data_IF_246461836951
#
_entry.id   IF_246461836951
#
_cell.length_a   1.000
_cell.length_b   1.000
_cell.length_c   1.000
_cell.angle_alpha   90.00
_cell.angle_beta   90.00
_cell.angle_gamma   90.00
#
_symmetry.space_group_name_H-M   'P 1'
#
loop_
_entity.id
_entity.type
_entity.pdbx_description
1 polymer ?
#
# COMPACT_ATOMS: atom_id res chain seq x y z
N UNK A 1 -5.64 6.00 -27.01
CA UNK A 1 -5.35 5.23 -25.92
C UNK A 1 -5.79 6.14 -24.76
N UNK A 2 -6.70 6.64 -24.58
CA UNK A 2 -6.79 7.23 -23.33
C UNK A 2 -6.44 6.81 -21.73
N UNK A 3 -6.49 7.39 -20.62
CA UNK A 3 -6.38 6.30 -19.92
C UNK A 3 -7.21 5.81 -19.00
N UNK A 4 -7.36 4.89 -18.19
CA UNK A 4 -8.56 4.38 -17.65
C UNK A 4 -9.20 4.87 -16.57
N UNK A 5 -10.63 5.54 -16.87
CA UNK A 5 -11.54 6.17 -15.75
C UNK A 5 -11.23 6.12 -14.11
N UNK A 6 -10.31 6.54 -13.64
CA UNK A 6 -9.69 6.40 -12.30
C UNK A 6 -11.02 6.59 -11.30
N UNK A 7 -12.29 6.91 -11.31
CA UNK A 7 -13.30 7.22 -10.48
C UNK A 7 -14.53 6.49 -10.40
N UNK A 8 -14.12 5.39 -11.63
CA UNK A 8 -15.56 4.08 -11.53
C UNK A 8 -15.09 2.80 -11.16
N UNK A 9 -14.04 2.61 -10.51
CA UNK A 9 -13.28 1.69 -10.06
C UNK A 9 -13.48 1.45 -8.11
N UNK A 10 -14.32 1.67 -7.42
CA UNK A 10 -14.53 1.27 -6.13
C UNK A 10 -14.52 -0.33 -6.55
N UNK A 11 -13.32 -1.15 -6.48
CA UNK A 11 -13.44 -1.97 -5.84
C UNK A 11 -14.30 -2.31 -4.31
N UNK A 12 -15.49 -2.69 -4.39
CA UNK A 12 -15.92 -3.24 -3.43
C UNK A 12 -15.03 -4.49 -2.78
N UNK A 13 -14.45 -4.36 -2.43
CA UNK A 13 -13.52 -5.84 -1.84
C UNK A 13 -14.43 -6.89 -1.37
N UNK A 14 -14.89 -7.64 -1.55
CA UNK A 14 -15.37 -8.95 -1.21
C UNK A 14 -14.75 -9.15 -0.52
N UNK A 15 -15.06 -9.25 0.57
CA UNK A 15 -14.28 -10.28 1.95
C UNK A 15 -13.98 -11.68 1.77
N UNK A 16 -12.57 -11.78 1.92
CA UNK A 16 -11.69 -13.30 1.76
C UNK A 16 -11.81 -13.06 0.31
N UNK A 17 -11.91 -12.22 -1.37
CA UNK A 17 -11.94 -12.67 -2.51
C UNK A 17 -10.85 -11.68 -2.50
N UNK A 18 -9.38 -12.70 -2.50
CA UNK A 18 -8.12 -11.99 -3.09
C UNK A 18 -7.25 -12.92 -2.37
N UNK A 19 -6.36 -12.91 -3.41
CA UNK A 19 -4.87 -12.93 -2.47
C UNK A 19 -4.48 -12.42 -0.96
N UNK A 20 -4.13 -13.15 -0.09
CA UNK A 20 -3.58 -12.26 1.14
C UNK A 20 -2.16 -11.39 0.97
N UNK A 21 -2.37 -9.87 1.57
CA UNK A 21 -0.99 -9.46 1.67
C UNK A 21 -0.21 -9.61 2.88
N UNK A 22 1.23 -9.87 2.45
CA UNK A 22 1.98 -10.48 3.37
C UNK A 22 2.38 -9.12 4.37
N UNK A 23 2.68 -9.12 5.60
CA UNK A 23 3.05 -7.83 6.27
C UNK A 23 4.68 -7.78 6.00
N UNK A 24 5.47 -6.44 5.65
CA UNK A 24 6.74 -6.59 5.39
C UNK A 24 6.84 -5.65 6.84
N UNK A 25 7.95 -5.55 7.44
CA UNK A 25 8.62 -4.31 8.12
C UNK A 25 9.08 -3.24 7.74
N UNK A 26 9.24 -1.88 7.90
CA UNK A 26 10.05 -1.17 7.49
C UNK A 26 11.66 -0.88 7.64
N UNK A 27 11.80 -2.09 8.74
CA UNK A 27 12.93 -2.11 9.28
C UNK A 27 13.58 -3.98 8.95
N UNK A 28 14.85 -4.09 8.84
CA UNK A 28 15.36 -5.66 8.56
C UNK A 28 15.78 -5.72 10.50
N UNK A 29 16.01 -7.58 10.95
CA UNK A 29 16.09 -7.52 12.25
C UNK A 29 17.60 -6.77 12.50
N UNK A 30 18.80 -6.53 11.99
CA UNK A 30 19.41 -5.78 12.27
C UNK A 30 19.25 -4.01 12.79
N UNK A 31 18.19 -3.39 12.78
CA UNK A 31 17.65 -2.23 12.72
C UNK A 31 17.85 -1.63 11.34
N UNK A 32 18.78 -2.04 10.35
CA UNK A 32 18.72 -1.78 8.99
C UNK A 32 17.45 -1.27 8.44
N UNK A 33 17.09 0.18 7.96
CA UNK A 33 15.86 0.37 6.51
C UNK A 33 15.72 -0.83 5.69
N UNK A 34 14.29 -1.36 5.64
CA UNK A 34 14.11 -2.52 4.90
C UNK A 34 14.29 -1.63 3.30
N UNK A 35 14.96 -2.52 2.00
CA UNK A 35 14.91 -1.85 0.77
C UNK A 35 13.79 -2.01 0.33
N UNK A 36 12.47 -3.11 0.58
CA UNK A 36 11.56 -3.34 0.00
C UNK A 36 10.68 -2.37 0.20
N UNK A 37 10.16 -2.19 1.48
CA UNK A 37 9.09 -1.00 2.47
C UNK A 37 9.76 0.15 1.18
N UNK A 38 10.75 0.70 1.41
CA UNK A 38 11.57 1.79 0.79
C UNK A 38 11.43 1.87 -0.74
N UNK A 39 11.07 0.50 -1.34
CA UNK A 39 10.72 0.96 -2.71
C UNK A 39 9.58 0.82 -2.81
N UNK A 40 8.57 0.63 -2.36
CA UNK A 40 7.27 0.29 -2.10
C UNK A 40 6.69 1.82 -2.33
N UNK A 41 7.48 2.80 -0.83
CA UNK A 41 7.14 3.81 -0.58
C UNK A 41 7.86 4.90 -2.14
N UNK A 42 8.72 4.62 -2.35
CA UNK A 42 9.01 4.95 -3.69
C UNK A 42 8.02 4.80 -4.98
N UNK A 43 7.43 3.83 -4.82
CA UNK A 43 6.60 3.96 -6.21
C UNK A 43 5.55 4.23 -6.38
N UNK A 44 5.15 4.39 -4.32
CA UNK A 44 3.87 5.53 -4.73
C UNK A 44 4.51 7.08 -4.62
N UNK A 45 5.11 7.10 -4.31
CA UNK A 45 5.52 8.42 -4.82
C UNK A 45 5.94 9.33 -6.08
N UNK A 46 6.44 8.42 -6.89
CA UNK A 46 6.44 8.20 -7.83
C UNK A 46 5.49 8.76 -8.94
N UNK A 47 4.39 7.15 -8.33
CA UNK A 47 2.68 7.72 -9.14
C UNK A 47 2.47 8.44 -8.88
N UNK A 48 2.35 9.52 -7.33
CA UNK A 48 1.46 10.35 -7.27
C UNK A 48 2.00 11.51 -7.30
N UNK A 49 3.51 11.62 -7.85
CA UNK A 49 3.49 13.10 -8.53
C UNK A 49 3.46 13.07 -9.69
N UNK A 50 2.88 12.39 -10.39
CA UNK A 50 2.20 12.68 -12.12
C UNK A 50 0.60 13.11 -11.47
N UNK A 51 -0.01 13.04 -10.43
CA UNK A 51 -0.86 13.77 -10.34
C UNK A 51 -1.09 15.18 -9.51
N UNK A 52 -2.05 15.68 -9.72
CA UNK A 52 -2.51 16.94 -8.86
C UNK A 52 -2.67 16.87 -7.60
N UNK A 53 -2.33 17.25 -6.32
CA UNK A 53 -2.17 17.10 -4.87
C UNK A 53 -3.38 18.19 -4.67
N UNK A 54 -4.74 18.04 -4.45
CA UNK A 54 -5.07 18.75 -3.25
C UNK A 54 -4.28 18.93 -2.28
N UNK A 55 -4.38 20.26 -1.65
CA UNK A 55 -4.33 20.92 -0.24
C UNK A 55 -5.06 19.86 0.84
N UNK A 56 -3.77 19.14 1.52
CA UNK A 56 -4.73 18.58 2.93
C UNK A 56 -5.07 17.60 2.33
N UNK A 57 -4.33 16.77 1.56
CA UNK A 57 -4.29 15.54 1.27
C UNK A 57 -2.86 14.34 1.26
N UNK A 58 -3.10 13.34 1.41
CA UNK A 58 -1.92 12.53 1.12
C UNK A 58 -1.98 11.45 0.27
N UNK A 59 -1.42 10.89 -0.93
CA UNK A 59 -1.09 9.64 -1.45
C UNK A 59 -1.52 8.49 -0.56
N UNK A 60 -2.64 7.86 -0.91
CA UNK A 60 -2.63 6.29 -0.39
C UNK A 60 -2.64 5.21 -1.55
N UNK A 61 -2.24 4.00 -1.21
CA UNK A 61 -1.45 3.08 -2.02
C UNK A 61 -2.65 1.70 -1.28
N UNK A 62 -2.73 0.68 -2.31
CA UNK A 62 -3.17 -0.58 -2.39
C UNK A 62 -2.76 -1.41 -3.31
N UNK A 63 -1.74 -2.41 -3.00
CA UNK A 63 -1.42 -2.93 -1.99
C UNK A 63 -0.30 -1.74 -1.07
N UNK A 64 -0.01 -2.04 -0.07
CA UNK A 64 -0.02 -1.09 1.32
C UNK A 64 2.11 -0.88 0.99
N UNK A 65 2.39 -0.06 1.37
CA UNK A 65 4.37 0.08 1.21
C UNK A 65 4.81 -0.59 2.47
N UNK A 66 3.86 -1.29 3.51
CA UNK A 66 3.94 -2.15 4.42
C UNK A 66 3.39 -3.93 4.31
N UNK A 67 3.57 -3.98 2.69
CA UNK A 67 3.32 -5.68 2.42
C UNK A 67 4.27 -5.94 1.23
N UNK A 68 4.69 -7.11 1.08
CA UNK A 68 5.60 -7.72 0.14
C UNK A 68 4.53 -7.64 -1.45
N UNK A 69 3.32 -7.42 -1.79
CA UNK A 69 2.91 -7.01 -2.46
C UNK A 69 2.75 -5.76 -3.26
N UNK A 70 3.11 -4.46 -2.03
CA UNK A 70 2.77 -3.55 -2.37
C UNK A 70 4.08 -2.96 -4.22
N UNK A 71 3.18 -1.57 -4.11
CA UNK A 71 3.65 -1.88 -5.33
C UNK A 71 3.12 -2.14 -6.95
N UNK A 72 1.84 -3.13 -6.71
CA UNK A 72 1.46 -4.11 -7.50
C UNK A 72 2.18 -4.82 -7.98
N UNK A 73 3.75 -5.99 -6.89
CA UNK A 73 4.48 -6.72 -6.78
C UNK A 73 3.86 -8.26 -7.53
N UNK A 74 3.85 -9.01 -7.99
CA UNK A 74 3.15 -10.99 -7.69
C UNK A 74 4.24 -11.42 -6.77
N UNK A 75 4.24 -12.45 -7.01
CA UNK A 75 4.86 -13.60 -6.05
C UNK A 75 6.34 -13.40 -6.57
N UNK A 76 6.96 -13.62 -8.09
CA UNK A 76 7.98 -13.23 -8.83
C UNK A 76 8.86 -11.61 -7.88
N UNK A 77 8.18 -10.98 -7.63
CA UNK A 77 8.57 -9.50 -7.23
C UNK A 77 8.52 -8.45 -8.15
N UNK A 78 7.91 -9.19 -9.42
CA UNK A 78 7.65 -8.41 -10.49
C UNK A 78 6.93 -7.39 -10.34
N UNK A 79 6.61 -6.05 -11.18
CA UNK A 79 6.20 -5.14 -10.89
C UNK A 79 4.58 -5.43 -11.46
N UNK A 80 3.25 -5.53 -11.77
CA UNK A 80 2.25 -5.73 -12.04
C UNK A 80 1.42 -3.99 -12.66
N UNK A 81 0.43 -4.11 -13.05
CA UNK A 81 -0.93 -3.03 -13.34
C UNK A 81 -1.84 -3.03 -12.00
N UNK A 82 -1.39 -4.33 -10.80
CA UNK A 82 -2.66 -4.48 -10.09
C UNK A 82 -1.86 -3.51 -8.60
N UNK A 83 -2.33 -2.16 -9.05
CA UNK A 83 -2.09 -1.27 -7.88
C UNK A 83 -3.05 -0.40 -8.17
N UNK A 84 -3.92 0.44 -6.96
CA UNK A 84 -4.49 1.72 -6.94
C UNK A 84 -3.47 2.89 -5.91
N UNK A 85 -3.77 4.37 -6.98
CA UNK A 85 -3.36 5.36 -5.93
C UNK A 85 -4.08 6.17 -5.99
N UNK A 86 -4.22 7.12 -4.78
CA UNK A 86 -5.29 8.10 -4.49
C UNK A 86 -4.98 8.36 -3.96
N UNK A 87 -5.04 10.05 -3.90
CA UNK A 87 -5.09 11.16 -2.84
C UNK A 87 -6.28 10.83 -2.07
N UNK A 88 -6.41 10.87 -0.83
CA UNK A 88 -7.32 10.94 0.54
C UNK A 88 -6.85 12.06 1.16
N UNK A 89 -8.13 12.56 2.10
CA UNK A 89 -7.86 13.24 2.71
C UNK A 89 -6.79 13.19 3.88
N UNK A 90 -5.83 14.16 4.46
CA UNK A 90 -4.57 13.52 5.56
C UNK A 90 -5.26 12.94 6.63
N UNK A 91 -6.43 13.34 7.42
CA UNK A 91 -7.09 13.25 8.52
C UNK A 91 -7.15 11.43 8.47
N UNK A 92 -7.99 11.00 7.10
CA UNK A 92 -8.45 9.51 7.25
C UNK A 92 -7.25 8.74 6.69
N UNK A 93 -6.05 9.21 5.82
CA UNK A 93 -5.04 8.61 5.62
C UNK A 93 -4.26 7.84 6.86
N UNK A 94 -4.16 9.23 7.94
CA UNK A 94 -3.14 9.41 9.13
C UNK A 94 -4.31 8.10 9.98
N UNK A 95 -5.36 8.27 10.41
CA UNK A 95 -6.30 7.31 10.74
C UNK A 95 -6.42 5.67 10.66
N UNK A 96 -6.59 5.88 8.72
CA UNK A 96 -6.26 4.48 8.59
C UNK A 96 -4.95 3.36 8.76
N UNK A 97 -4.10 4.68 8.73
CA UNK A 97 -2.59 4.09 9.08
C UNK A 97 -2.20 3.52 10.55
N UNK A 98 -2.89 4.46 11.73
CA UNK A 98 -3.01 4.08 12.85
C UNK A 98 -4.07 3.02 12.72
N UNK A 99 -5.01 2.41 12.27
CA UNK A 99 -5.58 1.68 12.56
C UNK A 99 -5.13 0.26 11.75
N UNK A 100 -4.56 0.17 11.19
CA UNK A 100 -3.37 -0.82 10.55
C UNK A 100 -2.45 -1.03 11.72
N UNK A 101 -1.39 -0.21 12.03
CA UNK A 101 -0.66 -0.57 12.91
C UNK A 101 -1.24 -1.38 14.46
N UNK A 102 -2.51 -1.07 14.77
CA UNK A 102 -3.20 -1.44 15.74
C UNK A 102 -3.70 -2.97 15.69
N UNK A 103 -4.03 -3.31 14.58
CA UNK A 103 -4.12 -4.48 14.05
C UNK A 103 -3.38 -5.60 13.68
N UNK A 104 -2.11 -5.07 13.38
CA UNK A 104 -0.70 -5.96 13.40
C UNK A 104 -0.56 -6.66 15.11
N UNK A 105 -0.46 -5.05 15.32
CA UNK A 105 -0.74 -5.43 17.38
C UNK A 105 -1.50 -6.67 17.85
N UNK A 106 -2.64 -6.18 17.36
CA UNK A 106 -4.05 -7.23 18.19
C UNK A 106 -3.90 -8.30 17.54
N UNK A 107 -3.76 -8.84 16.31
CA UNK A 107 -3.40 -10.18 15.66
C UNK A 107 -2.16 -10.50 15.60
N UNK A 108 -0.96 -9.75 16.54
CA UNK A 108 0.62 -10.09 16.66
C UNK A 108 0.97 -10.59 14.91
N UNK A 109 1.10 -10.21 13.76
CA UNK A 109 1.04 -10.27 12.19
C UNK A 109 2.40 -10.33 12.86
N UNK A 110 3.62 -10.78 12.04
CA UNK A 110 5.00 -11.08 12.29
C UNK A 110 4.92 -10.32 10.51
N UNK A 111 6.18 -10.11 10.54
CA UNK A 111 7.12 -10.20 9.22
C UNK A 111 6.26 -12.18 7.97
N UNK A 112 6.16 -11.36 7.04
CA UNK A 112 5.55 -12.25 6.11
C UNK A 112 4.13 -12.91 6.44
N UNK A 113 3.46 -12.78 7.53
CA UNK A 113 2.13 -12.97 7.74
C UNK A 113 1.41 -12.78 7.05
N UNK A 114 0.57 -13.61 6.49
CA UNK A 114 -0.52 -12.82 5.33
C UNK A 114 -1.70 -12.12 6.06
N UNK A 115 -2.38 -11.37 5.71
CA UNK A 115 -3.51 -10.41 6.49
C UNK A 115 -4.79 -10.04 5.04
#
# INVERSE_FOLDING_TARGET
MIPGNYLEYIVNGDEGKGAPLHRIWDENQDGTPNPLYSANVSAKDRACALLHRPTGYQCDEYPFASSYEGAGRNASGTLTANVSYKYVPQPHNGSAGTSLRWFWQKYRLLEKDPF
#
